data_IF_851030740278
#
_entry.id   IF_851030740278
#
_cell.length_a   1.000
_cell.length_b   1.000
_cell.length_c   1.000
_cell.angle_alpha   90.00
_cell.angle_beta   90.00
_cell.angle_gamma   90.00
#
_symmetry.space_group_name_H-M   'P 1'
#
loop_
_entity.id
_entity.type
_entity.pdbx_description
1 polymer ?
#
# COMPACT_ATOMS: atom_id res chain seq x y z
N UNK A 1 -17.35 39.27 39.36
CA UNK A 1 -18.27 38.05 37.95
C UNK A 1 -17.29 38.18 36.86
N UNK A 2 -17.65 37.11 36.47
CA UNK A 2 -16.70 36.71 35.21
C UNK A 2 -17.07 37.08 33.97
N UNK A 3 -15.64 36.98 33.01
CA UNK A 3 -16.45 37.13 31.67
C UNK A 3 -15.18 36.34 31.15
N UNK A 4 -15.79 35.09 30.51
CA UNK A 4 -14.93 33.68 29.47
C UNK A 4 -15.48 34.18 28.40
N UNK A 5 -14.37 34.48 27.64
CA UNK A 5 -14.92 34.49 26.22
C UNK A 5 -14.42 32.96 25.55
N UNK A 6 -15.41 32.14 25.47
CA UNK A 6 -15.58 31.17 24.70
C UNK A 6 -14.92 31.24 23.18
N UNK A 7 -13.76 30.89 22.70
CA UNK A 7 -13.27 30.94 21.61
C UNK A 7 -13.90 29.51 20.96
N UNK A 8 -14.72 29.04 19.79
CA UNK A 8 -14.88 28.19 19.36
C UNK A 8 -13.86 27.82 18.40
N UNK A 9 -12.93 26.60 18.71
CA UNK A 9 -12.14 25.82 18.15
C UNK A 9 -12.88 24.87 16.40
N UNK A 10 -13.02 25.76 15.39
CA UNK A 10 -13.64 24.94 14.65
C UNK A 10 -12.77 23.86 14.06
N UNK A 11 -12.89 22.74 14.36
CA UNK A 11 -12.31 21.50 14.06
C UNK A 11 -12.25 21.44 12.33
N UNK A 12 -11.23 22.35 11.61
CA UNK A 12 -11.44 21.16 10.22
C UNK A 12 -10.61 20.05 9.94
N UNK A 13 -11.67 19.35 9.41
CA UNK A 13 -11.28 17.86 9.00
C UNK A 13 -10.70 17.90 7.77
N UNK A 14 -9.61 18.17 7.26
CA UNK A 14 -8.57 18.16 5.83
C UNK A 14 -9.29 16.60 5.42
N UNK A 15 -10.11 15.99 4.59
CA UNK A 15 -10.76 15.41 3.76
C UNK A 15 -9.60 15.76 2.70
N UNK A 16 -8.06 14.22 2.31
CA UNK A 16 -7.42 14.16 1.74
C UNK A 16 -8.29 13.50 -0.02
N UNK A 17 -8.38 15.19 -0.37
CA UNK A 17 -8.96 14.83 -1.98
C UNK A 17 -7.71 14.76 -3.06
N UNK A 18 -7.19 14.10 -3.11
CA UNK A 18 -6.28 13.73 -4.63
C UNK A 18 -7.29 13.62 -5.65
N UNK A 19 -7.47 14.89 -5.74
CA UNK A 19 -8.48 15.16 -7.53
C UNK A 19 -6.95 14.80 -8.53
N UNK A 20 -6.61 14.17 -9.62
CA UNK A 20 -6.16 14.08 -10.77
C UNK A 20 -6.39 14.62 -11.90
N UNK A 21 -6.08 15.31 -13.02
CA UNK A 21 -6.02 16.09 -13.80
C UNK A 21 -7.19 15.46 -15.02
N UNK A 22 -7.61 15.88 -15.79
CA UNK A 22 -8.49 15.75 -16.54
C UNK A 22 -7.38 15.07 -18.00
N UNK A 23 -8.11 13.72 -18.68
CA UNK A 23 -7.76 13.90 -20.28
C UNK A 23 -8.89 14.75 -20.71
N UNK A 24 -8.72 15.40 -21.64
CA UNK A 24 -9.45 16.10 -23.30
C UNK A 24 -10.89 15.50 -23.51
N UNK A 25 -11.83 15.66 -23.71
CA UNK A 25 -13.22 15.69 -24.23
C UNK A 25 -12.98 14.86 -25.79
N UNK A 26 -13.21 13.70 -25.63
CA UNK A 26 -13.97 13.26 -27.13
C UNK A 26 -15.73 13.07 -27.02
N UNK A 27 -16.09 13.80 -28.20
CA UNK A 27 -16.86 14.12 -29.02
C UNK A 27 -17.70 12.69 -28.83
N UNK A 28 -19.54 13.53 -29.12
CA UNK A 28 -20.68 12.48 -29.03
C UNK A 28 -20.44 12.12 -30.34
N UNK A 29 -21.76 10.88 -29.57
CA UNK A 29 -22.65 10.25 -30.82
C UNK A 29 -22.75 8.75 -30.56
N UNK A 30 -23.93 8.23 -30.72
CA UNK A 30 -24.88 7.78 -29.64
C UNK A 30 -25.04 6.12 -29.76
N UNK A 31 -25.57 5.91 -28.60
CA UNK A 31 -25.64 4.37 -27.96
C UNK A 31 -26.55 3.48 -28.68
N UNK A 32 -26.24 2.13 -29.29
CA UNK A 32 -27.44 1.17 -29.21
C UNK A 32 -27.41 -0.25 -28.35
N UNK A 33 -27.64 -0.30 -27.42
CA UNK A 33 -28.21 -0.97 -26.56
C UNK A 33 -29.01 -2.28 -27.65
N UNK A 34 -28.93 -3.98 -27.34
CA UNK A 34 -30.01 -4.67 -26.97
C UNK A 34 -29.91 -5.93 -26.17
N UNK A 35 -30.97 -5.58 -25.28
CA UNK A 35 -30.96 -7.05 -24.70
C UNK A 35 -31.09 -7.25 -23.47
N UNK A 36 -31.88 -6.47 -22.44
CA UNK A 36 -32.36 -7.15 -21.37
C UNK A 36 -32.99 -8.47 -21.20
N UNK A 37 -33.49 -9.29 -20.49
CA UNK A 37 -34.43 -10.05 -19.91
C UNK A 37 -33.91 -11.57 -19.26
N UNK A 38 -33.63 -11.27 -17.67
CA UNK A 38 -34.74 -11.91 -16.78
C UNK A 38 -34.65 -13.42 -16.28
N UNK A 39 -34.85 -13.49 -15.18
CA UNK A 39 -34.31 -14.69 -14.35
C UNK A 39 -34.97 -15.82 -14.43
N UNK A 40 -34.25 -17.08 -14.32
CA UNK A 40 -34.38 -18.15 -13.98
C UNK A 40 -33.80 -18.87 -13.02
N UNK A 41 -34.54 -18.35 -11.59
CA UNK A 41 -34.46 -19.46 -9.87
C UNK A 41 -35.07 -21.11 -10.39
N UNK A 42 -34.50 -22.18 -10.34
CA UNK A 42 -35.02 -23.31 -10.02
C UNK A 42 -34.94 -23.59 -8.18
N UNK A 43 -36.26 -23.88 -7.91
CA UNK A 43 -36.45 -23.94 -6.74
C UNK A 43 -36.85 -25.96 -6.77
N UNK A 44 -35.89 -26.01 -5.85
CA UNK A 44 -35.55 -27.67 -5.39
C UNK A 44 -34.30 -27.55 -4.03
N UNK A 45 -35.31 -27.57 -2.97
CA UNK A 45 -34.13 -27.94 -1.88
C UNK A 45 -35.05 -29.31 -1.61
N UNK A 46 -34.01 -30.28 -1.09
CA UNK A 46 -33.98 -31.07 0.36
C UNK A 46 -32.77 -31.18 0.98
N UNK A 47 -33.02 -30.73 2.58
CA UNK A 47 -32.36 -31.49 4.00
C UNK A 47 -31.16 -31.26 4.24
N UNK A 48 -30.85 -30.27 5.77
CA UNK A 48 -29.95 -30.14 6.17
C UNK A 48 -29.65 -31.89 7.17
N UNK A 49 -28.57 -32.06 7.32
CA UNK A 49 -27.93 -32.38 8.24
C UNK A 49 -26.84 -33.58 8.33
N UNK A 50 -26.12 -33.37 9.54
CA UNK A 50 -25.44 -33.02 11.02
C UNK A 50 -24.40 -32.21 10.82
N UNK A 51 -24.29 -31.09 12.66
CA UNK A 51 -23.10 -30.69 13.32
C UNK A 51 -22.16 -31.74 13.21
N UNK A 52 -21.07 -31.47 12.52
CA UNK A 52 -19.56 -31.79 13.12
C UNK A 52 -19.32 -31.37 14.85
N UNK A 53 -19.31 -32.39 15.56
CA UNK A 53 -19.10 -31.70 16.85
C UNK A 53 -17.61 -31.29 17.06
N UNK A 54 -16.94 -30.39 17.62
CA UNK A 54 -16.12 -29.92 18.57
C UNK A 54 -15.35 -31.68 19.15
N UNK A 55 -14.12 -31.20 18.67
CA UNK A 55 -13.11 -32.18 19.75
C UNK A 55 -11.67 -31.27 19.34
N UNK A 56 -11.44 -30.62 20.48
CA UNK A 56 -10.19 -29.63 21.24
C UNK A 56 -9.44 -30.73 21.64
N UNK A 57 -8.69 -31.06 20.97
CA UNK A 57 -6.82 -31.83 21.25
C UNK A 57 -6.40 -30.22 21.80
N UNK A 58 -6.33 -30.13 22.98
CA UNK A 58 -4.75 -29.55 23.69
C UNK A 58 -3.66 -30.36 23.64
N UNK A 59 -2.71 -29.85 22.52
CA UNK A 59 -1.28 -30.00 22.83
C UNK A 59 -0.30 -29.05 23.11
N UNK A 60 -0.39 -29.27 24.68
CA UNK A 60 0.84 -28.31 25.47
C UNK A 60 1.96 -28.76 25.10
N UNK A 61 2.54 -27.69 24.19
CA UNK A 61 4.10 -27.24 23.81
C UNK A 61 4.44 -25.80 24.48
N UNK A 62 4.48 -26.04 25.39
CA UNK A 62 5.39 -24.65 26.12
C UNK A 62 6.68 -24.28 25.53
N UNK A 63 6.67 -23.62 24.47
CA UNK A 63 7.77 -22.27 24.23
C UNK A 63 7.73 -21.17 24.28
N UNK A 64 8.31 -20.57 25.38
CA UNK A 64 8.32 -18.98 26.08
C UNK A 64 8.89 -18.75 25.00
N UNK A 65 8.41 -17.72 24.11
CA UNK A 65 8.52 -17.16 22.87
C UNK A 65 8.19 -15.26 23.91
N UNK A 66 10.19 -15.51 24.87
CA UNK A 66 10.29 -13.62 25.23
C UNK A 66 10.14 -12.93 23.89
N UNK A 67 9.32 -12.48 23.52
CA UNK A 67 9.47 -11.16 22.96
C UNK A 67 10.52 -10.27 23.62
N UNK A 68 11.02 -9.98 23.31
CA UNK A 68 12.33 -9.28 23.68
C UNK A 68 11.76 -8.17 22.50
N UNK A 69 11.30 -7.23 23.11
CA UNK A 69 11.61 -5.87 22.80
C UNK A 69 13.29 -5.00 22.58
N UNK A 70 13.66 -5.42 21.66
CA UNK A 70 14.91 -4.94 21.25
C UNK A 70 14.06 -3.93 19.85
N UNK A 71 14.76 -2.50 20.65
CA UNK A 71 14.81 -0.94 20.03
C UNK A 71 16.01 -1.04 19.31
N UNK A 72 15.87 -1.46 17.89
CA UNK A 72 17.42 -1.25 17.17
C UNK A 72 17.92 0.09 17.08
N UNK A 73 19.37 0.10 16.97
CA UNK A 73 20.40 1.48 17.02
C UNK A 73 19.98 1.68 15.81
N UNK A 74 19.16 2.69 15.35
CA UNK A 74 18.28 2.58 13.85
C UNK A 74 18.99 2.73 12.88
N UNK A 75 20.00 3.16 13.04
CA UNK A 75 20.94 3.38 11.55
C UNK A 75 21.58 2.57 10.87
N UNK A 76 22.67 1.84 10.95
CA UNK A 76 23.06 0.81 10.67
C UNK A 76 22.62 -1.21 10.49
N UNK A 77 21.55 -0.75 11.40
CA UNK A 77 20.78 -1.90 11.48
C UNK A 77 19.82 -2.21 10.43
N UNK A 78 19.38 -0.90 9.56
CA UNK A 78 18.45 -0.76 8.54
C UNK A 78 18.68 -1.72 7.06
N UNK A 79 19.92 -1.30 7.14
CA UNK A 79 20.76 -1.26 5.68
C UNK A 79 21.67 -2.94 5.83
N UNK A 80 21.32 -3.54 7.31
CA UNK A 80 22.03 -5.06 7.09
C UNK A 80 20.47 -5.62 6.92
N UNK A 81 19.35 -5.52 7.05
CA UNK A 81 18.56 -6.20 7.17
C UNK A 81 17.62 -6.35 5.91
N UNK A 82 18.23 -5.74 5.08
CA UNK A 82 17.60 -5.61 3.46
C UNK A 82 19.06 -5.54 2.30
N UNK A 83 18.65 -6.08 1.52
CA UNK A 83 19.50 -6.64 0.61
C UNK A 83 19.16 -5.80 -0.48
N UNK A 84 19.92 -5.27 -1.15
CA UNK A 84 19.81 -4.23 -2.41
C UNK A 84 18.79 -5.11 -3.78
N UNK A 85 17.97 -4.73 -4.50
CA UNK A 85 16.74 -5.71 -5.05
C UNK A 85 17.41 -5.82 -6.48
N UNK A 86 17.16 -6.95 -7.44
CA UNK A 86 17.52 -7.25 -8.69
C UNK A 86 16.51 -7.25 -9.06
N UNK A 87 15.34 -7.67 -8.63
CA UNK A 87 13.71 -8.14 -9.86
C UNK A 87 12.65 -7.63 -9.08
N UNK A 88 11.95 -7.49 -9.54
CA UNK A 88 10.37 -6.78 -8.99
C UNK A 88 10.28 -7.64 -7.65
N UNK A 89 10.16 -8.84 -7.80
CA UNK A 89 9.93 -10.04 -6.82
C UNK A 89 10.99 -9.05 -5.12
N UNK A 90 12.02 -9.39 -5.61
CA UNK A 90 12.92 -8.98 -4.25
C UNK A 90 13.11 -7.61 -3.76
N UNK A 91 11.82 -6.38 -4.53
CA UNK A 91 11.39 -5.08 -4.13
C UNK A 91 10.48 -5.76 -3.71
N UNK A 92 9.59 -6.24 -3.80
CA UNK A 92 8.24 -6.32 -3.34
C UNK A 92 8.39 -7.07 -1.91
N UNK A 93 9.22 -8.17 -1.94
CA UNK A 93 10.23 -8.75 -0.25
C UNK A 93 10.29 -7.57 0.09
N UNK A 94 11.68 -6.52 0.28
CA UNK A 94 11.20 -5.61 0.88
C UNK A 94 10.50 -4.55 1.66
N UNK A 95 10.15 -4.50 0.48
CA UNK A 95 8.32 -3.56 1.48
C UNK A 95 7.94 -4.39 2.44
N UNK A 96 7.83 -5.89 2.14
CA UNK A 96 6.99 -6.51 3.32
C UNK A 96 8.09 -6.59 4.24
N UNK A 97 9.20 -7.02 4.46
CA UNK A 97 10.40 -6.48 5.56
C UNK A 97 10.39 -4.99 6.29
N UNK A 98 10.09 -4.08 5.68
CA UNK A 98 9.70 -2.78 5.96
C UNK A 98 8.46 -2.81 6.90
N UNK A 99 7.74 -3.09 6.15
CA UNK A 99 6.24 -3.44 6.78
C UNK A 99 6.15 -4.30 8.39
N UNK A 100 7.05 -5.11 8.31
CA UNK A 100 6.79 -6.20 9.19
C UNK A 100 7.77 -5.81 10.66
N UNK A 101 8.72 -5.15 10.08
CA UNK A 101 9.89 -4.31 11.16
C UNK A 101 9.38 -3.16 11.83
N UNK A 102 8.09 -2.24 10.76
CA UNK A 102 7.73 -1.33 11.08
C UNK A 102 9.26 -0.10 11.19
N UNK A 103 9.79 -0.22 9.99
CA UNK A 103 10.98 0.54 9.83
C UNK A 103 10.61 2.05 9.31
N UNK A 104 9.08 2.17 8.75
CA UNK A 104 9.39 3.46 8.27
C UNK A 104 8.84 4.69 9.68
N UNK A 105 8.85 3.94 10.59
CA UNK A 105 8.80 4.68 11.79
C UNK A 105 9.99 5.05 12.04
N UNK A 106 11.78 4.44 11.98
CA UNK A 106 12.33 4.88 11.63
C UNK A 106 13.25 6.07 10.82
N UNK A 107 13.97 6.83 11.69
CA UNK A 107 14.27 8.11 10.93
C UNK A 107 15.24 7.87 9.89
N UNK A 108 15.93 6.91 10.12
CA UNK A 108 17.33 6.28 9.31
C UNK A 108 16.86 5.33 7.84
N UNK A 109 15.67 4.82 7.94
CA UNK A 109 15.19 4.52 7.32
C UNK A 109 14.90 5.56 5.60
N UNK A 110 14.88 6.76 6.66
CA UNK A 110 15.22 8.11 5.26
C UNK A 110 16.44 8.33 5.34
N UNK A 111 17.54 8.04 5.28
CA UNK A 111 18.75 8.55 4.82
C UNK A 111 18.62 8.00 3.41
N UNK A 112 19.01 9.08 2.75
CA UNK A 112 19.36 8.72 1.13
C UNK A 112 20.25 7.69 1.04
N UNK A 113 21.29 7.52 1.23
CA UNK A 113 21.93 6.29 1.49
C UNK A 113 21.35 5.34 2.01
N UNK A 114 20.55 4.75 2.98
CA UNK A 114 19.50 3.51 3.33
C UNK A 114 18.61 3.59 2.31
N UNK A 115 18.11 4.62 1.28
CA UNK A 115 16.87 4.38 0.78
C UNK A 115 17.60 3.44 -0.90
N UNK A 116 18.57 4.61 -0.76
CA UNK A 116 19.04 3.87 -2.34
C UNK A 116 19.74 2.44 -2.21
N UNK A 117 20.10 2.27 -1.06
CA UNK A 117 20.56 0.76 -0.66
C UNK A 117 19.24 -0.09 -0.63
N UNK A 118 17.91 -0.08 -0.04
CA UNK A 118 17.18 -0.73 0.17
C UNK A 118 16.42 -0.80 -1.38
N UNK A 119 16.05 0.27 -1.97
CA UNK A 119 15.18 0.12 -2.88
C UNK A 119 15.99 0.42 -4.65
N UNK A 120 17.49 -0.09 -4.43
CA UNK A 120 18.74 0.10 -5.92
C UNK A 120 18.19 1.52 -6.21
N UNK A 121 18.81 2.78 -5.79
CA UNK A 121 18.00 3.72 -6.46
C UNK A 121 19.33 4.56 -6.86
N UNK A 122 18.74 5.80 -8.03
CA UNK A 122 20.63 6.14 -8.58
C UNK A 122 20.05 7.36 -7.71
N UNK A 123 18.62 7.98 -7.53
CA UNK A 123 18.28 8.97 -7.10
C UNK A 123 17.15 9.12 -6.25
N UNK A 124 16.88 9.85 -4.93
CA UNK A 124 16.00 9.68 -4.52
C UNK A 124 16.09 11.94 -4.01
N UNK A 125 14.81 11.57 -4.06
CA UNK A 125 14.46 13.35 -3.25
C UNK A 125 14.42 12.89 -1.90
N UNK A 126 14.54 13.67 -1.14
CA UNK A 126 14.21 13.38 0.40
C UNK A 126 14.25 14.69 1.32
N UNK A 127 12.83 15.50 1.39
CA UNK A 127 12.36 16.45 2.38
C UNK A 127 12.17 16.22 3.62
N UNK A 128 12.94 16.82 4.55
CA UNK A 128 12.88 17.15 5.74
C UNK A 128 12.48 18.26 6.32
N UNK A 129 11.54 18.70 6.71
CA UNK A 129 10.87 20.08 7.25
C UNK A 129 9.89 20.25 8.77
N UNK A 130 10.79 21.20 9.54
CA UNK A 130 10.43 21.22 10.70
C UNK A 130 9.26 22.09 10.31
N UNK A 131 7.79 22.15 11.11
CA UNK A 131 6.68 22.98 10.88
C UNK A 131 6.05 23.03 12.66
N UNK A 132 6.54 24.40 12.74
CA UNK A 132 6.09 24.63 14.49
C UNK A 132 6.58 23.22 15.33
N UNK A 133 6.10 22.55 15.77
CA UNK A 133 6.18 21.48 17.01
C UNK A 133 6.44 19.94 15.88
N UNK A 134 5.94 20.58 14.60
CA UNK A 134 5.37 18.71 13.82
C UNK A 134 6.66 18.87 13.04
N UNK A 135 7.33 17.57 12.95
CA UNK A 135 8.36 16.88 12.00
C UNK A 135 7.61 16.17 11.00
N UNK A 136 8.20 16.71 9.62
CA UNK A 136 7.45 15.66 8.85
C UNK A 136 8.80 15.72 7.81
N UNK A 137 8.95 14.04 7.13
CA UNK A 137 10.01 13.37 6.44
C UNK A 137 9.48 13.35 4.89
N UNK A 138 9.30 13.97 3.79
CA UNK A 138 8.90 13.23 2.54
C UNK A 138 10.07 12.65 1.83
N UNK A 139 9.29 11.75 1.16
CA UNK A 139 10.72 11.08 0.16
C UNK A 139 9.72 10.68 -1.52
N UNK A 140 10.57 10.91 -2.34
CA UNK A 140 10.08 10.18 -3.86
C UNK A 140 11.19 9.76 -4.70
N UNK A 141 11.09 9.05 -5.13
CA UNK A 141 12.07 8.15 -6.07
C UNK A 141 11.44 7.67 -6.61
N UNK A 142 12.20 7.51 -8.23
CA UNK A 142 11.89 6.48 -9.14
C UNK A 142 12.25 5.06 -9.47
N UNK A 143 12.38 3.99 -9.63
CA UNK A 143 12.94 2.59 -9.16
C UNK A 143 13.55 2.74 -10.98
N UNK A 144 14.43 2.20 -10.81
CA UNK A 144 16.00 1.93 -11.86
C UNK A 144 14.88 0.65 -12.79
N UNK A 145 15.36 0.57 -14.08
CA UNK A 145 14.50 -0.38 -15.19
C UNK A 145 15.38 -1.18 -15.03
N UNK A 146 16.34 -1.38 -14.53
CA UNK A 146 17.05 -2.72 -14.03
C UNK A 146 16.53 -3.77 -13.11
N UNK A 147 15.34 -3.15 -12.40
CA UNK A 147 14.95 -3.89 -11.31
C UNK A 147 13.62 -3.91 -11.73
N UNK A 148 12.44 -2.82 -12.20
CA UNK A 148 11.63 -2.84 -13.14
C UNK A 148 11.66 -2.00 -14.26
N UNK A 149 10.85 -3.22 -15.64
CA UNK A 149 10.84 -2.69 -16.99
C UNK A 149 10.43 -1.14 -17.07
N UNK A 150 11.48 -0.22 -18.02
CA UNK A 150 10.91 1.18 -17.97
C UNK A 150 9.82 1.20 -18.73
N UNK A 151 8.79 2.22 -18.98
CA UNK A 151 7.82 1.93 -19.83
C UNK A 151 7.78 3.08 -21.04
N UNK A 152 8.25 2.49 -22.13
CA UNK A 152 7.75 3.02 -23.57
C UNK A 152 6.62 4.61 -23.76
N UNK A 153 7.74 5.32 -24.24
CA UNK A 153 6.09 6.30 -24.28
C UNK A 153 6.78 7.08 -25.42
N UNK A 154 6.25 8.06 -26.32
CA UNK A 154 6.38 8.04 -27.66
C UNK A 154 7.78 9.57 -27.10
N UNK A 155 8.53 9.34 -28.45
CA UNK A 155 9.65 9.83 -28.67
C UNK A 155 9.69 11.63 -27.68
N UNK A 156 8.67 12.08 -28.11
CA UNK A 156 8.59 13.50 -28.19
C UNK A 156 8.61 13.43 -26.89
N UNK A 157 7.85 12.61 -25.57
CA UNK A 157 8.31 12.46 -23.72
C UNK A 157 9.53 11.91 -23.44
N UNK A 158 10.64 11.72 -24.65
CA UNK A 158 12.21 10.81 -24.40
C UNK A 158 11.83 9.78 -24.47
N UNK A 159 10.86 9.29 -25.03
CA UNK A 159 11.03 7.66 -25.69
C UNK A 159 10.79 6.70 -24.34
N UNK A 160 11.41 6.97 -23.49
CA UNK A 160 11.23 5.90 -22.31
C UNK A 160 11.65 6.23 -21.10
N UNK A 161 9.81 6.52 -20.15
CA UNK A 161 10.47 6.95 -18.84
C UNK A 161 10.42 5.86 -17.75
N UNK A 162 10.46 5.92 -16.08
CA UNK A 162 9.94 5.37 -15.03
C UNK A 162 8.88 3.76 -15.05
N UNK A 163 8.91 2.87 -14.71
CA UNK A 163 7.99 2.01 -14.96
C UNK A 163 7.39 1.92 -13.32
N UNK A 164 8.18 1.93 -12.58
CA UNK A 164 7.82 2.13 -11.17
C UNK A 164 8.40 3.16 -10.17
N UNK A 165 7.76 4.35 -9.89
CA UNK A 165 7.93 5.30 -8.64
C UNK A 165 6.99 4.94 -7.15
N UNK A 166 7.60 5.79 -6.40
CA UNK A 166 6.92 5.92 -5.29
C UNK A 166 6.69 7.38 -4.73
N UNK A 167 6.27 7.77 -3.85
CA UNK A 167 5.86 8.85 -2.86
C UNK A 167 5.68 8.34 -1.13
N UNK A 168 6.14 9.25 -0.39
CA UNK A 168 5.71 8.67 1.25
C UNK A 168 6.19 9.57 1.93
N UNK A 169 6.36 9.13 2.81
CA UNK A 169 6.59 10.08 4.56
C UNK A 169 7.12 9.57 5.44
N UNK A 170 7.09 10.42 6.59
CA UNK A 170 6.84 9.93 7.98
C UNK A 170 6.57 11.54 8.72
N UNK A 171 5.35 11.37 9.72
CA UNK A 171 5.30 12.91 10.20
C UNK A 171 5.23 12.57 11.37
N UNK A 172 6.10 13.08 12.51
CA UNK A 172 6.23 12.97 13.96
C UNK A 172 5.28 14.53 14.49
N UNK A 173 4.33 14.63 15.13
CA UNK A 173 3.36 15.65 15.69
C UNK A 173 3.86 15.56 17.01
N UNK A 174 3.88 16.91 17.51
CA UNK A 174 4.53 17.20 18.81
C UNK A 174 3.69 16.44 20.15
N UNK A 175 3.02 15.37 19.91
CA UNK A 175 2.46 14.50 20.88
C UNK A 175 3.44 13.43 20.98
N UNK A 176 4.49 13.45 20.04
CA UNK A 176 5.01 12.28 19.74
C UNK A 176 4.33 10.97 18.88
N UNK A 177 3.38 11.32 18.81
CA UNK A 177 2.49 10.67 17.70
C UNK A 177 3.19 10.40 16.12
N UNK A 178 2.88 9.35 15.97
CA UNK A 178 3.77 9.29 14.29
C UNK A 178 3.07 8.65 13.15
N UNK A 179 3.06 9.09 12.30
CA UNK A 179 2.22 8.75 10.99
C UNK A 179 3.05 8.65 9.81
N UNK A 180 2.93 7.08 9.02
CA UNK A 180 4.26 6.97 8.18
C UNK A 180 3.40 6.24 7.02
N UNK A 181 3.79 6.90 5.69
CA UNK A 181 3.27 6.10 4.60
C UNK A 181 4.33 6.26 3.34
N UNK A 182 3.68 4.89 2.27
CA UNK A 182 4.74 4.85 1.07
C UNK A 182 3.79 4.47 0.19
N UNK A 183 3.55 5.24 -1.04
CA UNK A 183 2.72 4.59 -2.24
C UNK A 183 3.69 4.05 -3.33
N UNK A 184 3.34 3.00 -3.31
CA UNK A 184 4.19 2.28 -4.82
C UNK A 184 3.32 2.22 -5.96
N UNK A 185 3.80 2.59 -6.81
CA UNK A 185 2.91 2.55 -8.04
C UNK A 185 4.18 1.62 -9.34
N UNK A 186 3.65 0.26 -9.97
CA UNK A 186 4.12 -0.24 -11.26
C UNK A 186 3.22 -0.19 -12.15
N UNK A 187 3.67 -0.04 -13.40
CA UNK A 187 2.86 0.17 -14.18
C UNK A 187 2.69 -1.28 -15.23
N UNK A 188 3.95 -2.14 -15.16
CA UNK A 188 4.07 -3.49 -15.73
C UNK A 188 5.25 -4.16 -15.28
N UNK A 189 5.18 -5.48 -15.29
CA UNK A 189 6.21 -6.42 -15.04
C UNK A 189 6.20 -6.67 -12.89
N UNK A 190 5.23 -6.04 -12.58
CA UNK A 190 4.97 -6.49 -11.10
C UNK A 190 4.76 -7.35 -10.84
N UNK A 191 5.23 -8.88 -9.73
CA UNK A 191 5.21 -9.78 -9.33
C UNK A 191 3.44 -10.33 -9.80
N UNK A 192 2.85 -11.47 -9.94
CA UNK A 192 1.99 -11.89 -10.51
C UNK A 192 1.01 -11.95 -8.76
N UNK A 193 -0.22 -12.56 -8.99
CA UNK A 193 -0.90 -12.97 -7.65
C UNK A 193 -0.35 -13.87 -6.98
N UNK A 194 -0.24 -15.11 -7.46
CA UNK A 194 0.48 -15.82 -6.78
C UNK A 194 1.90 -15.49 -5.74
N UNK A 195 3.10 -15.17 -6.79
CA UNK A 195 4.15 -14.70 -6.31
C UNK A 195 3.63 -13.68 -5.06
N UNK A 196 3.03 -12.63 -4.96
CA UNK A 196 2.37 -11.54 -4.29
C UNK A 196 2.07 -12.11 -3.13
N UNK A 197 1.15 -13.13 -2.75
CA UNK A 197 0.27 -13.65 -2.19
C UNK A 197 1.53 -14.70 -0.90
N UNK A 198 2.61 -14.93 -1.82
CA UNK A 198 3.61 -16.00 -0.84
C UNK A 198 4.78 -14.78 -0.52
N UNK A 199 4.38 -13.82 -0.67
CA UNK A 199 5.28 -12.76 -0.08
C UNK A 199 4.23 -12.21 0.97
N UNK A 200 3.50 -11.71 0.90
CA UNK A 200 1.83 -11.63 2.08
C UNK A 200 1.53 -12.66 2.87
N UNK A 201 2.00 -13.36 2.69
CA UNK A 201 0.24 -14.42 3.37
C UNK A 201 -0.67 -14.42 3.25
N UNK A 202 -1.69 -15.67 3.66
CA UNK A 202 -2.91 -16.06 3.34
C UNK A 202 -3.77 -14.61 4.43
N UNK A 203 -3.12 -13.54 4.79
CA UNK A 203 -4.12 -12.90 5.71
C UNK A 203 -4.82 -11.80 5.33
N UNK A 204 -4.66 -11.43 3.72
CA UNK A 204 -5.04 -10.53 2.86
C UNK A 204 -6.80 -10.71 2.71
N UNK A 205 -7.72 -9.56 2.82
CA UNK A 205 -9.16 -9.43 3.06
C UNK A 205 -8.94 -8.80 1.45
N UNK A 206 -9.94 -9.38 0.51
CA UNK A 206 -9.85 -8.55 -0.83
C UNK A 206 -11.11 -7.31 -0.46
N UNK A 207 -10.44 -6.19 -0.87
CA UNK A 207 -11.25 -4.86 -0.52
C UNK A 207 -12.37 -4.69 -1.88
N UNK A 208 -13.34 -4.28 -1.72
CA UNK A 208 -14.41 -4.29 -2.81
C UNK A 208 -13.80 -3.25 -3.74
N UNK A 209 -14.01 -2.80 -5.17
CA UNK A 209 -13.85 -1.63 -5.70
C UNK A 209 -14.43 -0.70 -5.51
N UNK A 210 -13.78 0.71 -5.04
CA UNK A 210 -14.68 2.00 -5.03
C UNK A 210 -15.10 2.76 -6.45
N UNK A 211 -15.89 3.51 -6.01
CA UNK A 211 -15.92 4.08 -7.22
C UNK A 211 -15.27 5.52 -7.78
N UNK A 212 -14.70 5.38 -9.44
CA UNK A 212 -13.99 6.32 -9.73
C UNK A 212 -14.39 7.25 -10.58
N UNK A 213 -14.47 8.44 -10.25
CA UNK A 213 -14.97 9.35 -11.02
C UNK A 213 -14.24 9.84 -12.54
N UNK A 214 -13.10 8.96 -12.48
CA UNK A 214 -12.05 9.03 -13.88
C UNK A 214 -12.10 7.54 -14.66
N UNK A 215 -13.51 6.87 -14.13
CA UNK A 215 -14.16 5.50 -15.18
C UNK A 215 -13.11 4.73 -13.96
N UNK A 216 -13.50 2.97 -14.28
CA UNK A 216 -12.80 2.38 -13.64
C UNK A 216 -12.02 1.49 -14.37
N UNK A 217 -10.95 0.77 -13.71
CA UNK A 217 -9.83 0.00 -14.98
C UNK A 217 -10.65 -0.69 -15.84
N UNK A 218 -10.28 -1.13 -17.14
CA UNK A 218 -10.69 -1.78 -18.18
C UNK A 218 -11.02 -2.99 -17.66
N UNK A 219 -11.34 -4.04 -18.31
CA UNK A 219 -11.54 -5.16 -18.03
C UNK A 219 -10.71 -6.24 -17.64
N UNK A 220 -10.52 -6.61 -16.44
CA UNK A 220 -9.77 -8.04 -16.30
C UNK A 220 -9.31 -8.79 -17.69
N UNK A 221 -8.05 -9.39 -17.40
CA UNK A 221 -7.74 -9.77 -18.75
C UNK A 221 -7.10 -11.00 -17.92
N UNK A 222 -7.40 -11.22 -16.94
CA UNK A 222 -6.40 -12.22 -16.72
C UNK A 222 -7.22 -12.62 -14.17
N UNK A 223 -6.87 -13.93 -13.95
CA UNK A 223 -7.48 -14.18 -12.96
C UNK A 223 -7.10 -13.29 -12.14
N UNK A 224 -7.75 -12.48 -10.91
CA UNK A 224 -7.41 -11.75 -10.14
C UNK A 224 -6.89 -10.02 -10.54
N UNK A 225 -7.34 -10.00 -11.79
CA UNK A 225 -6.98 -8.62 -12.59
C UNK A 225 -7.89 -7.74 -11.91
N UNK A 226 -6.97 -6.32 -11.80
CA UNK A 226 -8.44 -5.26 -11.35
C UNK A 226 -8.67 -5.43 -9.50
N UNK A 227 -7.94 -6.40 -8.75
CA UNK A 227 -8.58 -6.80 -7.11
C UNK A 227 -7.20 -6.00 -6.36
N UNK A 228 -8.08 -5.75 -5.80
CA UNK A 228 -7.18 -4.91 -4.67
C UNK A 228 -7.37 -5.72 -3.06
N UNK A 229 -6.78 -6.21 -2.35
CA UNK A 229 -6.07 -6.81 -1.32
C UNK A 229 -5.68 -5.75 -0.24
N UNK A 230 -6.23 -6.28 1.14
CA UNK A 230 -5.82 -5.35 2.27
C UNK A 230 -5.41 -6.27 3.27
N UNK A 231 -4.42 -6.18 4.01
CA UNK A 231 -3.77 -6.88 5.23
C UNK A 231 -3.88 -5.39 6.30
N UNK A 232 -4.87 -5.64 7.62
CA UNK A 232 -4.61 -4.74 8.60
C UNK A 232 -4.63 -5.39 10.00
N UNK A 233 -3.16 -4.69 10.65
CA UNK A 233 -3.01 -4.90 12.09
C UNK A 233 -3.57 -3.79 13.02
N UNK A 234 -4.52 -3.62 13.98
CA UNK A 234 -5.43 -2.82 15.07
C UNK A 234 -5.08 -3.30 16.26
N UNK A 235 -3.44 -2.76 17.06
CA UNK A 235 -3.54 -2.60 18.38
C UNK A 235 -3.38 -1.18 19.27
N UNK A 236 -3.46 -1.22 20.37
CA UNK A 236 -3.96 0.06 21.22
C UNK A 236 -2.93 0.95 20.48
N UNK A 237 -1.33 0.94 20.60
CA UNK A 237 -0.55 1.50 19.92
C UNK A 237 -0.16 1.75 18.86
N UNK A 238 -0.15 0.76 18.17
CA UNK A 238 -0.09 1.02 16.65
C UNK A 238 -1.41 0.28 15.72
N UNK A 239 -1.21 0.96 14.82
CA UNK A 239 -2.10 0.99 13.46
C UNK A 239 -1.58 0.48 11.81
N UNK A 240 -1.32 -0.21 11.32
CA UNK A 240 -0.67 -0.28 10.24
C UNK A 240 -1.95 -1.15 9.50
N UNK A 241 -1.41 -0.97 7.88
CA UNK A 241 -2.30 -1.80 7.00
C UNK A 241 -0.95 -2.18 5.92
N UNK A 242 -1.00 -2.80 4.77
CA UNK A 242 -0.54 -2.76 3.78
C UNK A 242 -1.78 -3.26 2.89
N UNK A 243 -1.83 -2.32 1.87
CA UNK A 243 -2.98 -2.34 0.26
C UNK A 243 -1.86 -3.07 -0.54
N UNK A 244 -2.38 -3.65 -1.62
CA UNK A 244 -1.95 -4.25 -2.62
C UNK A 244 -3.36 -4.07 -3.60
N UNK A 245 -2.77 -3.86 -5.09
CA UNK A 245 -3.58 -3.75 -6.11
C UNK A 245 -3.07 -4.49 -7.22
N UNK A 246 -3.75 -5.06 -8.40
CA UNK A 246 -3.20 -5.79 -9.32
C UNK A 246 -4.04 -5.03 -10.69
N UNK A 247 -3.12 -5.05 -11.65
CA UNK A 247 -3.63 -4.63 -13.23
C UNK A 247 -4.44 -5.55 -13.62
N UNK A 248 -5.08 -5.20 -14.94
CA UNK A 248 -5.97 -6.01 -15.55
C UNK A 248 -5.25 -7.12 -16.01
N UNK A 249 -4.01 -7.83 -16.21
CA UNK A 249 -3.45 -8.49 -15.96
C UNK A 249 -3.27 -9.03 -15.25
N UNK A 250 -3.51 -8.68 -14.22
CA UNK A 250 -3.06 -9.97 -12.58
C UNK A 250 -1.67 -9.40 -11.87
N UNK A 251 -1.15 -8.26 -12.45
CA UNK A 251 0.24 -8.26 -11.96
C UNK A 251 0.32 -7.02 -11.02
N UNK A 252 0.93 -7.00 -10.25
CA UNK A 252 1.10 -6.32 -8.83
C UNK A 252 1.07 -4.78 -9.48
N UNK A 253 0.25 -3.69 -9.19
CA UNK A 253 0.41 -2.81 -9.83
C UNK A 253 0.71 -1.59 -9.13
N UNK A 254 0.38 -1.76 -7.69
CA UNK A 254 -0.05 -1.12 -6.52
C UNK A 254 0.30 -1.94 -5.48
N UNK A 255 1.36 -0.82 -4.38
CA UNK A 255 1.30 -0.74 -2.95
C UNK A 255 1.36 0.38 -1.99
N UNK A 256 0.38 0.53 -1.07
CA UNK A 256 0.45 1.17 -0.22
C UNK A 256 0.87 0.51 1.11
N UNK A 257 1.67 1.58 2.21
CA UNK A 257 1.98 0.65 3.44
C UNK A 257 1.51 2.10 4.25
N UNK A 258 0.37 1.56 5.64
CA UNK A 258 0.26 3.38 6.02
C UNK A 258 0.80 2.46 7.31
N UNK A 259 0.97 2.70 8.57
CA UNK A 259 1.73 2.96 9.86
C UNK A 259 1.10 4.37 10.78
N UNK A 260 0.48 4.29 11.41
CA UNK A 260 -0.33 5.20 12.89
C UNK A 260 0.33 4.48 14.24
N UNK A 261 1.37 5.65 14.79
CA UNK A 261 1.55 4.95 16.10
C UNK A 261 1.21 6.30 16.98
N UNK A 262 0.45 5.58 18.00
CA UNK A 262 -0.67 6.44 18.75
C UNK A 262 -0.03 7.12 19.89
#
# INVERSE_FOLDING_TARGET
MKAVTAAAVATATVASNISYAQPVQATDLPASLPGGLRYAQPDDAPQMAPALTSSLNSVQRAGSLTTQSVFPQGGKEVTQMISKPKTPLEFVHNLKVIFDGDLLLQDAFYTEENLKNIFNLEEVSVFDEVKGADRQISIMASVPGSVIPRRKVPGALGGSIPGAQFGGGKTTSQSGAETAVINFGIHEGGPDFNATQQIFRNEFVRVPPQPSPHGGPGAATAPHGNETWRYQLVDIRIEKAITVGFNPAGELSRIIIDIKNK
#
